data_IF_153137700382
#
_entry.id   IF_153137700382
#
_cell.length_a   1.000
_cell.length_b   1.000
_cell.length_c   1.000
_cell.angle_alpha   90.00
_cell.angle_beta   90.00
_cell.angle_gamma   90.00
#
_symmetry.space_group_name_H-M   'P 1'
#
loop_
_entity.id
_entity.type
_entity.pdbx_description
1 polymer ?
#
# COMPACT_ATOMS: atom_id res chain seq x y z
N UNK A 1 -1.92 9.86 2.46
CA UNK A 1 -2.24 10.96 2.48
C UNK A 1 -1.47 11.38 1.26
N UNK A 2 -2.31 12.11 0.29
CA UNK A 2 -1.15 13.20 -0.66
C UNK A 2 -0.47 14.35 -0.33
N UNK A 3 0.49 14.97 -0.57
CA UNK A 3 1.04 16.47 -0.31
C UNK A 3 1.26 16.60 -1.60
N UNK A 4 1.27 17.77 -1.82
CA UNK A 4 1.79 18.32 -3.35
C UNK A 4 1.91 19.94 -3.25
N UNK A 5 2.72 20.84 -3.78
CA UNK A 5 2.60 22.01 -4.27
C UNK A 5 1.90 22.39 -5.57
N UNK A 6 1.60 21.05 -6.50
CA UNK A 6 1.02 21.52 -7.54
C UNK A 6 -0.38 21.70 -7.23
N UNK A 7 -0.88 23.22 -7.99
CA UNK A 7 -2.25 23.01 -7.64
C UNK A 7 -3.43 22.45 -8.39
N UNK A 8 -2.92 22.36 -9.44
CA UNK A 8 -3.70 21.40 -10.51
C UNK A 8 -3.54 19.84 -10.00
N UNK A 9 -2.76 19.90 -9.55
CA UNK A 9 -2.40 18.32 -8.88
C UNK A 9 -3.79 18.06 -7.54
N UNK A 10 -3.74 19.17 -7.22
CA UNK A 10 -4.19 19.48 -6.04
C UNK A 10 -5.96 19.46 -5.72
N UNK A 11 -6.18 20.36 -6.89
CA UNK A 11 -7.36 20.56 -7.60
C UNK A 11 -8.17 19.23 -8.04
N UNK A 12 -7.36 18.38 -8.88
CA UNK A 12 -7.46 16.91 -9.32
C UNK A 12 -8.15 16.31 -7.91
N UNK A 13 -6.74 15.95 -7.30
CA UNK A 13 -7.00 14.94 -6.10
C UNK A 13 -8.57 14.94 -5.52
N UNK A 14 -8.21 16.49 -4.85
CA UNK A 14 -9.98 16.88 -4.20
C UNK A 14 -10.72 16.62 -5.19
N UNK A 15 -11.48 16.75 -6.27
CA UNK A 15 -12.39 15.63 -6.81
C UNK A 15 -12.68 14.52 -7.03
N UNK A 16 -10.96 13.81 -6.95
CA UNK A 16 -11.15 12.40 -7.08
C UNK A 16 -11.39 11.72 -5.98
N UNK A 17 -11.01 12.72 -4.50
CA UNK A 17 -11.81 11.97 -3.40
C UNK A 17 -13.06 11.73 -2.80
N UNK A 18 -13.77 12.42 -3.43
CA UNK A 18 -15.20 12.75 -3.79
C UNK A 18 -15.63 12.41 -4.86
N UNK A 19 -16.45 11.43 -5.40
CA UNK A 19 -16.96 11.00 -6.49
C UNK A 19 -16.31 11.71 -7.69
N UNK A 20 -15.59 12.37 -7.53
CA UNK A 20 -15.04 13.20 -9.40
C UNK A 20 -16.10 14.42 -9.45
N UNK A 21 -16.71 14.83 -7.98
CA UNK A 21 -17.52 16.18 -8.27
C UNK A 21 -17.19 17.35 -8.00
N UNK A 22 -16.88 18.21 -9.37
CA UNK A 22 -16.99 19.46 -9.65
C UNK A 22 -16.96 20.12 -8.38
N UNK A 23 -18.02 20.40 -7.84
CA UNK A 23 -18.41 21.27 -6.64
C UNK A 23 -16.59 21.16 -5.57
N UNK A 24 -16.04 19.89 -5.68
CA UNK A 24 -14.92 20.19 -4.49
C UNK A 24 -13.73 20.64 -4.78
N UNK A 25 -13.81 21.17 -6.72
CA UNK A 25 -12.56 21.83 -7.34
C UNK A 25 -12.15 23.01 -6.72
N UNK A 26 -11.50 23.66 -6.14
CA UNK A 26 -10.49 25.10 -5.47
C UNK A 26 -11.18 26.14 -6.71
N UNK A 27 -10.87 25.35 -8.45
CA UNK A 27 -10.79 26.80 -9.22
C UNK A 27 -11.87 26.93 -9.72
N UNK A 28 -12.34 28.08 -9.84
CA UNK A 28 -13.62 28.46 -10.42
C UNK A 28 -13.52 28.56 -11.99
N UNK A 29 -12.81 28.19 -12.75
CA UNK A 29 -12.71 28.42 -13.93
C UNK A 29 -13.13 26.84 -13.90
N UNK A 30 -12.89 26.16 -13.58
CA UNK A 30 -12.94 24.33 -13.87
C UNK A 30 -14.68 24.31 -13.20
N UNK A 31 -15.22 24.90 -12.54
CA UNK A 31 -16.49 25.20 -11.87
C UNK A 31 -17.58 25.69 -13.13
N UNK A 32 -16.88 26.83 -13.54
CA UNK A 32 -17.79 27.58 -14.53
C UNK A 32 -17.84 26.87 -16.28
N UNK A 33 -16.32 25.82 -16.16
CA UNK A 33 -16.13 25.59 -17.45
C UNK A 33 -17.68 24.40 -17.64
N UNK A 34 -17.78 23.33 -16.31
CA UNK A 34 -18.51 22.18 -16.27
C UNK A 34 -19.75 22.63 -16.24
N UNK A 35 -20.28 23.63 -15.59
CA UNK A 35 -21.40 24.18 -15.47
C UNK A 35 -22.06 24.72 -16.95
N UNK A 36 -21.26 25.30 -17.59
CA UNK A 36 -21.66 25.83 -18.96
C UNK A 36 -21.26 24.90 -20.19
N UNK A 37 -21.04 23.74 -19.89
CA UNK A 37 -20.95 22.46 -20.79
C UNK A 37 -22.14 21.81 -20.53
N UNK A 38 -22.67 21.34 -19.27
CA UNK A 38 -23.79 20.60 -18.68
C UNK A 38 -24.71 21.51 -18.42
N UNK A 39 -25.62 22.40 -18.96
CA UNK A 39 -26.63 23.38 -18.09
C UNK A 39 -27.65 22.92 -17.43
N UNK A 40 -28.21 21.67 -18.03
CA UNK A 40 -29.40 20.81 -17.97
C UNK A 40 -28.82 20.02 -16.64
N UNK A 41 -27.75 19.60 -16.22
CA UNK A 41 -27.30 19.35 -15.11
C UNK A 41 -27.52 20.09 -13.61
N UNK A 42 -27.92 19.93 -12.30
CA UNK A 42 -27.58 20.16 -11.18
C UNK A 42 -26.13 20.72 -10.91
N UNK A 43 -25.64 21.89 -11.09
CA UNK A 43 -24.16 22.24 -10.56
C UNK A 43 -23.64 21.93 -9.43
N UNK A 44 -24.52 21.47 -8.30
CA UNK A 44 -23.63 20.90 -6.93
C UNK A 44 -23.65 19.02 -7.55
N UNK A 45 -24.01 18.64 -8.45
CA UNK A 45 -24.03 17.28 -8.78
C UNK A 45 -23.45 16.97 -10.15
N UNK A 46 -22.47 17.64 -10.41
CA UNK A 46 -21.86 17.22 -12.01
C UNK A 46 -20.31 16.37 -11.82
N UNK A 47 -20.64 15.44 -12.03
CA UNK A 47 -19.79 14.30 -11.75
C UNK A 47 -18.31 14.26 -13.21
N UNK A 48 -17.47 14.70 -13.15
CA UNK A 48 -16.45 15.10 -13.82
C UNK A 48 -15.22 13.61 -14.28
N UNK A 49 -15.77 12.95 -13.63
CA UNK A 49 -14.96 11.73 -13.66
C UNK A 49 -15.30 10.44 -12.85
N UNK A 50 -15.23 9.52 -13.46
CA UNK A 50 -15.05 7.88 -12.39
C UNK A 50 -13.86 8.12 -11.24
N UNK A 51 -14.74 7.99 -10.18
CA UNK A 51 -14.03 7.94 -8.94
C UNK A 51 -14.30 7.08 -7.68
N UNK A 52 -13.88 8.11 -6.05
CA UNK A 52 -13.83 6.88 -5.15
C UNK A 52 -14.39 7.76 -4.74
N UNK A 53 -14.99 7.22 -2.92
CA UNK A 53 -15.51 7.94 -1.28
C UNK A 53 -14.33 7.79 -0.83
N UNK A 54 -13.29 8.35 -0.67
CA UNK A 54 -12.37 8.69 -0.10
C UNK A 54 -12.09 9.33 1.29
N UNK A 55 -13.00 9.83 1.66
CA UNK A 55 -13.29 10.94 2.96
C UNK A 55 -12.76 10.68 3.87
N UNK A 56 -11.89 10.77 5.14
CA UNK A 56 -11.13 10.53 6.26
C UNK A 56 -12.46 11.20 6.77
N UNK A 57 -12.78 10.73 8.44
CA UNK A 57 -13.83 11.04 9.28
C UNK A 57 -12.91 11.39 10.41
N UNK A 58 -13.48 11.99 11.54
CA UNK A 58 -12.72 12.56 12.29
C UNK A 58 -12.58 11.33 13.80
N UNK A 59 -13.56 9.88 13.03
CA UNK A 59 -12.80 8.68 14.30
C UNK A 59 -11.41 8.87 13.74
N UNK A 60 -10.91 8.64 12.04
CA UNK A 60 -9.62 8.84 11.83
C UNK A 60 -8.81 9.42 12.38
N UNK A 61 -9.15 10.66 12.84
CA UNK A 61 -8.46 11.84 13.24
C UNK A 61 -8.17 11.35 14.46
N UNK A 62 -8.95 10.87 15.17
CA UNK A 62 -8.70 10.41 16.69
C UNK A 62 -7.70 9.68 17.23
N UNK A 63 -7.79 8.12 16.03
CA UNK A 63 -7.27 7.24 15.81
C UNK A 63 -5.59 7.69 15.20
N UNK A 64 -5.59 8.23 14.70
CA UNK A 64 -4.06 8.82 14.07
C UNK A 64 -3.55 9.49 15.02
N UNK A 65 -4.11 10.32 16.01
CA UNK A 65 -3.51 11.15 17.06
C UNK A 65 -3.06 10.50 18.05
N UNK A 66 -3.64 9.41 18.13
CA UNK A 66 -3.25 8.18 19.08
C UNK A 66 -1.94 7.42 18.95
N UNK A 67 -2.39 7.19 17.55
CA UNK A 67 -1.03 6.22 17.43
C UNK A 67 0.21 6.97 17.23
N UNK A 68 0.32 8.52 16.68
CA UNK A 68 1.41 9.09 15.89
C UNK A 68 2.19 9.46 17.43
N UNK A 69 1.65 9.50 18.45
CA UNK A 69 2.41 9.87 20.41
C UNK A 69 3.59 8.66 20.00
N UNK A 70 3.51 7.37 19.32
CA UNK A 70 3.42 5.87 19.55
C UNK A 70 4.55 5.42 18.61
N UNK A 71 4.79 6.72 17.62
CA UNK A 71 5.15 5.97 16.23
C UNK A 71 6.37 5.91 15.81
N UNK A 72 7.57 6.56 16.88
CA UNK A 72 8.80 6.43 16.37
C UNK A 72 9.54 5.84 17.65
N UNK A 73 8.43 5.50 18.63
CA UNK A 73 9.18 4.00 19.55
C UNK A 73 8.71 2.65 18.65
N UNK A 74 7.98 2.90 18.02
CA UNK A 74 7.36 1.63 17.65
C UNK A 74 8.42 1.38 16.12
N UNK A 75 8.52 2.64 15.42
CA UNK A 75 9.58 2.79 14.73
C UNK A 75 11.04 2.03 15.11
N UNK A 76 11.26 2.45 16.12
CA UNK A 76 12.56 2.25 16.66
C UNK A 76 12.54 0.96 16.93
N UNK A 77 11.84 -0.09 17.93
CA UNK A 77 11.77 -1.34 18.06
C UNK A 77 11.90 -2.15 16.90
N UNK A 78 10.78 -1.62 16.08
CA UNK A 78 10.62 -2.45 14.55
C UNK A 78 12.18 -2.39 14.08
N UNK A 79 13.16 -1.30 13.62
CA UNK A 79 14.02 -1.25 13.82
C UNK A 79 15.10 -2.48 14.44
N UNK A 80 14.94 -2.03 15.32
CA UNK A 80 16.29 -3.04 16.21
C UNK A 80 15.49 -4.50 16.56
N UNK A 81 14.28 -4.93 16.36
CA UNK A 81 13.87 -6.32 15.95
C UNK A 81 14.54 -6.71 14.62
N UNK A 82 14.26 -5.94 13.43
CA UNK A 82 14.96 -6.34 12.25
C UNK A 82 16.42 -6.88 12.41
N UNK A 83 17.41 -5.58 12.92
CA UNK A 83 18.84 -6.23 12.58
C UNK A 83 19.12 -7.23 13.90
N UNK A 84 18.41 -7.81 14.98
CA UNK A 84 18.45 -8.78 15.80
C UNK A 84 18.01 -9.82 14.96
N UNK A 85 16.95 -9.68 14.02
CA UNK A 85 16.42 -11.16 13.68
C UNK A 85 17.68 -11.11 12.06
N UNK A 86 17.92 -10.45 11.82
CA UNK A 86 19.21 -10.51 10.31
C UNK A 86 20.57 -10.93 10.88
N UNK A 87 20.85 -10.43 11.58
CA UNK A 87 22.11 -10.90 12.73
C UNK A 87 22.18 -12.80 13.42
N UNK A 88 21.14 -13.08 13.37
CA UNK A 88 21.21 -14.29 14.11
C UNK A 88 20.71 -15.26 12.58
N UNK A 89 20.44 -15.07 11.30
CA UNK A 89 20.67 -15.63 10.55
C UNK A 89 21.83 -16.22 9.95
N UNK A 90 21.65 -17.58 9.17
CA UNK A 90 22.92 -18.02 8.89
C UNK A 90 22.81 -17.63 7.24
N UNK A 91 23.66 -16.54 7.19
CA UNK A 91 24.07 -15.47 5.57
C UNK A 91 24.51 -17.06 4.89
N UNK A 92 25.32 -17.94 5.07
CA UNK A 92 25.46 -18.87 3.80
C UNK A 92 23.84 -19.52 3.18
N UNK A 93 22.98 -19.48 3.79
CA UNK A 93 21.73 -19.92 3.48
C UNK A 93 20.70 -18.62 3.51
N UNK A 94 20.17 -17.53 3.89
CA UNK A 94 19.63 -16.23 4.12
C UNK A 94 20.53 -15.35 3.42
N UNK A 95 19.57 -14.58 2.64
CA UNK A 95 20.24 -13.41 2.74
C UNK A 95 19.97 -11.98 3.28
N UNK A 96 21.42 -11.81 4.46
CA UNK A 96 21.00 -10.96 5.09
C UNK A 96 22.22 -9.41 4.55
N UNK A 97 21.99 -9.15 3.85
CA UNK A 97 22.24 -7.77 3.35
C UNK A 97 21.33 -6.61 2.84
N UNK A 98 20.25 -6.57 3.57
CA UNK A 98 18.99 -5.64 3.48
C UNK A 98 19.62 -4.20 4.34
N UNK A 99 19.51 -2.94 3.41
CA UNK A 99 19.23 -1.78 4.16
C UNK A 99 18.42 -1.53 4.91
N UNK A 100 19.01 -1.36 6.14
CA UNK A 100 17.82 -1.57 7.11
C UNK A 100 17.39 -0.03 7.54
N UNK A 101 18.43 0.70 7.58
CA UNK A 101 18.25 2.83 7.43
C UNK A 101 16.91 2.88 7.05
N UNK A 102 16.51 3.65 7.81
CA UNK A 102 14.53 3.83 7.50
C UNK A 102 13.78 3.33 7.28
N UNK A 103 14.02 2.06 7.85
CA UNK A 103 13.05 0.25 7.39
C UNK A 103 12.35 0.67 8.65
N UNK A 104 11.01 0.22 8.88
CA UNK A 104 10.11 -0.25 9.69
C UNK A 104 9.45 -1.04 9.44
N UNK A 105 9.71 -2.25 9.43
CA UNK A 105 9.18 -3.53 8.96
C UNK A 105 7.99 -3.91 10.07
N UNK A 106 6.98 -4.53 9.66
CA UNK A 106 5.48 -5.29 10.59
C UNK A 106 6.25 -6.90 10.44
N UNK A 107 6.89 -7.34 8.96
CA UNK A 107 7.25 -8.32 9.25
C UNK A 107 8.41 -8.71 8.79
N UNK A 108 9.04 -10.20 9.14
CA UNK A 108 10.27 -10.74 8.73
C UNK A 108 10.08 -11.31 7.44
N UNK A 109 11.05 -10.91 6.70
CA UNK A 109 11.15 -11.40 5.25
C UNK A 109 12.09 -13.06 5.05
N UNK A 110 12.19 -14.10 5.07
CA UNK A 110 13.13 -15.02 4.96
C UNK A 110 13.53 -15.50 2.88
N UNK A 111 14.92 -14.72 2.61
CA UNK A 111 14.86 -14.52 1.54
C UNK A 111 16.19 -15.87 1.26
N UNK A 112 16.29 -16.81 0.24
CA UNK A 112 16.99 -17.68 0.60
C UNK A 112 18.04 -17.20 -0.88
N UNK A 113 19.30 -17.50 -0.42
CA UNK A 113 20.21 -17.06 -1.32
C UNK A 113 20.33 -17.81 -2.76
N UNK A 114 19.57 -18.97 -2.28
CA UNK A 114 19.57 -20.03 -3.98
C UNK A 114 18.39 -20.62 -3.52
N UNK A 115 18.26 -21.17 -5.00
CA UNK A 115 16.63 -21.66 -5.07
C UNK A 115 16.49 -23.49 -4.38
N UNK A 116 16.23 -23.63 -3.22
CA UNK A 116 16.12 -24.85 -2.50
C UNK A 116 14.84 -25.03 -1.41
N UNK A 117 14.22 -26.11 -2.74
CA UNK A 117 12.83 -26.31 -2.29
C UNK A 117 12.84 -27.10 -0.83
N UNK A 118 14.07 -27.95 -0.47
CA UNK A 118 13.82 -28.66 1.00
C UNK A 118 14.03 -28.21 1.97
N UNK A 119 15.41 -27.18 1.71
CA UNK A 119 15.85 -25.91 2.59
C UNK A 119 13.80 -25.45 3.02
N UNK A 120 13.50 -24.91 1.94
CA UNK A 120 12.31 -24.03 2.39
C UNK A 120 11.10 -24.73 3.06
N UNK A 121 10.70 -26.32 2.55
CA UNK A 121 9.81 -27.04 3.05
C UNK A 121 10.36 -27.00 4.97
N UNK A 122 11.51 -27.56 5.03
CA UNK A 122 12.12 -27.37 6.80
C UNK A 122 12.07 -25.91 7.31
N UNK A 123 12.01 -24.55 6.71
CA UNK A 123 12.06 -23.89 7.29
C UNK A 123 10.24 -23.71 7.63
N UNK A 124 9.46 -23.87 6.55
CA UNK A 124 7.93 -23.47 6.79
C UNK A 124 7.28 -24.93 7.51
N UNK A 125 8.20 -26.30 7.78
CA UNK A 125 7.55 -27.22 8.73
C UNK A 125 7.84 -26.36 10.26
N UNK A 126 8.97 -26.44 10.58
CA UNK A 126 9.79 -25.78 11.61
C UNK A 126 8.95 -24.58 12.54
N UNK A 127 9.23 -23.37 11.45
CA UNK A 127 7.87 -22.23 11.65
C UNK A 127 6.72 -22.56 12.09
N UNK A 128 5.92 -23.99 11.41
CA UNK A 128 4.74 -24.28 11.81
C UNK A 128 4.70 -24.97 13.36
N UNK A 129 5.69 -25.60 13.57
CA UNK A 129 5.94 -26.63 14.55
C UNK A 129 5.46 -25.56 16.04
N UNK A 130 6.59 -24.57 15.30
CA UNK A 130 6.63 -23.75 16.87
C UNK A 130 5.72 -22.77 16.89
N UNK A 131 4.59 -22.64 16.37
CA UNK A 131 3.49 -21.81 16.19
C UNK A 131 3.40 -20.39 15.37
N UNK A 132 4.57 -20.42 14.63
CA UNK A 132 4.73 -18.88 13.74
C UNK A 132 4.21 -18.92 12.76
N UNK A 133 2.93 -18.30 12.48
CA UNK A 133 2.49 -17.47 11.45
C UNK A 133 3.36 -17.50 10.14
N UNK A 134 3.74 -17.85 8.95
CA UNK A 134 4.24 -17.29 8.16
C UNK A 134 3.19 -16.64 6.71
N UNK A 135 3.40 -15.81 5.57
CA UNK A 135 3.06 -16.45 4.53
C UNK A 135 4.06 -16.75 3.28
N UNK A 136 3.79 -17.07 2.31
CA UNK A 136 4.73 -17.28 0.86
C UNK A 136 4.75 -15.84 -0.32
N UNK A 137 5.58 -15.27 -0.53
CA UNK A 137 5.34 -14.02 -0.99
C UNK A 137 4.81 -12.89 -0.90
N UNK A 138 4.84 -11.75 -1.12
CA UNK A 138 4.59 -10.57 -0.80
C UNK A 138 2.74 -10.46 -0.33
N UNK A 139 1.96 -11.02 -1.44
CA UNK A 139 0.61 -10.96 -1.36
C UNK A 139 -0.27 -12.39 -0.93
N UNK A 140 0.74 -13.49 -0.52
CA UNK A 140 -0.03 -14.97 -0.31
C UNK A 140 -0.13 -16.12 -1.32
N UNK A 141 -0.45 -15.66 -2.67
CA UNK A 141 -0.91 -15.59 -3.01
C UNK A 141 0.10 -16.30 -4.90
N UNK A 142 1.29 -15.97 -4.37
CA UNK A 142 2.08 -16.49 -5.49
C UNK A 142 2.64 -15.72 -6.49
N UNK A 143 2.36 -16.05 -7.91
CA UNK A 143 3.07 -15.42 -8.99
C UNK A 143 1.62 -14.73 -9.54
N UNK A 144 1.09 -13.53 -9.23
CA UNK A 144 0.24 -12.68 -9.94
C UNK A 144 -0.42 -12.95 -11.25
N UNK A 145 0.51 -12.72 -12.29
CA UNK A 145 0.28 -13.42 -13.65
C UNK A 145 -0.53 -14.89 -13.69
N UNK A 146 -0.20 -15.61 -12.94
CA UNK A 146 -0.82 -16.91 -12.71
C UNK A 146 -2.29 -17.34 -12.46
N UNK A 147 -2.92 -15.47 -11.70
CA UNK A 147 -3.96 -15.92 -11.09
C UNK A 147 -5.48 -15.58 -12.40
N UNK A 148 -6.33 -16.83 -11.89
CA UNK A 148 -7.56 -16.46 -12.77
C UNK A 148 -8.03 -15.15 -13.39
N UNK A 149 -8.09 -13.99 -12.56
CA UNK A 149 -8.79 -12.91 -12.72
C UNK A 149 -7.54 -12.29 -13.77
N UNK A 150 -6.51 -12.38 -13.92
CA UNK A 150 -5.65 -12.12 -14.96
C UNK A 150 -5.80 -12.58 -16.49
N UNK A 151 -6.07 -13.93 -16.16
CA UNK A 151 -6.66 -14.56 -17.17
C UNK A 151 -7.12 -14.30 -18.12
N UNK A 152 -8.78 -13.66 -17.28
CA UNK A 152 -10.03 -13.40 -18.09
C UNK A 152 -9.45 -12.10 -18.64
N UNK A 153 -8.65 -10.94 -17.75
CA UNK A 153 -8.52 -9.91 -18.89
C UNK A 153 -7.53 -9.93 -20.23
N UNK A 154 -7.50 -11.45 -20.47
CA UNK A 154 -6.68 -11.12 -22.48
C UNK A 154 -5.46 -12.14 -21.69
N UNK A 155 -4.56 -11.95 -20.73
CA UNK A 155 -3.54 -12.13 -20.30
C UNK A 155 -2.34 -12.22 -20.50
N UNK A 156 -1.72 -11.83 -19.31
CA UNK A 156 -0.11 -11.40 -19.85
C UNK A 156 0.46 -12.78 -20.36
N UNK A 157 1.22 -12.93 -21.27
CA UNK A 157 2.33 -13.99 -21.55
C UNK A 157 3.36 -14.55 -20.79
N UNK A 158 3.13 -15.97 -20.09
CA UNK A 158 4.12 -16.33 -19.42
C UNK A 158 5.20 -16.05 -19.29
N UNK A 159 6.17 -15.73 -18.50
CA UNK A 159 7.29 -15.08 -18.58
C UNK A 159 8.61 -16.87 -18.67
#
# INVERSE_FOLDING_TARGET
MICTNDEELYDLVRMLRSHGLVRESINPETKNRFVRLYPDLNSDFIFASYSHNMRPTELNGILGISQISRLDENNHKRTLNLNRFLSQLDSSKFRTDFKVEGSSNYAFTLVLNEKDWNLREKVEETLNRNGVEFRRGLSGGGNQLRQPYLKKLGGFPEP
#
